data_IF_244744198220
#
_entry.id   IF_244744198220
#
_cell.length_a   1.000
_cell.length_b   1.000
_cell.length_c   1.000
_cell.angle_alpha   90.00
_cell.angle_beta   90.00
_cell.angle_gamma   90.00
#
_symmetry.space_group_name_H-M   'P 1'
#
loop_
_entity.id
_entity.type
_entity.pdbx_description
1 polymer ?
#
# COMPACT_ATOMS: atom_id res chain seq x y z
N UNK A 1 -7.33 -15.02 -26.50
CA UNK A 1 -7.44 -15.36 -25.21
C UNK A 1 -7.30 -14.64 -24.16
N UNK A 2 -7.75 -13.70 -23.61
CA UNK A 2 -7.82 -13.07 -22.14
C UNK A 2 -7.33 -13.82 -21.30
N UNK A 3 -6.20 -13.54 -20.96
CA UNK A 3 -5.31 -13.67 -19.90
C UNK A 3 -6.20 -12.95 -18.88
N UNK A 4 -7.37 -13.70 -18.01
CA UNK A 4 -7.53 -13.59 -17.26
C UNK A 4 -6.73 -14.05 -15.51
N UNK A 5 -5.57 -13.35 -15.52
CA UNK A 5 -4.40 -13.33 -14.45
C UNK A 5 -4.96 -13.02 -13.36
N UNK A 6 -4.64 -14.12 -12.42
CA UNK A 6 -5.60 -14.22 -11.26
C UNK A 6 -5.27 -12.72 -10.55
N UNK A 7 -6.15 -12.15 -9.93
CA UNK A 7 -6.41 -11.57 -8.84
C UNK A 7 -5.77 -11.59 -7.26
N UNK A 8 -5.07 -10.53 -6.71
CA UNK A 8 -4.33 -10.87 -5.76
C UNK A 8 -6.01 -10.64 -4.65
N UNK A 9 -6.07 -11.33 -3.33
CA UNK A 9 -6.79 -10.89 -2.17
C UNK A 9 -6.04 -10.24 -1.51
N UNK A 10 -6.91 -8.69 -1.48
CA UNK A 10 -6.88 -7.45 -0.69
C UNK A 10 -5.83 -7.49 0.73
N UNK A 11 -6.29 -8.47 1.36
CA UNK A 11 -5.35 -8.92 2.80
C UNK A 11 -4.41 -9.26 2.43
N UNK A 12 -4.19 -9.89 1.53
CA UNK A 12 -2.99 -10.73 1.29
C UNK A 12 -1.73 -9.81 0.78
N UNK A 13 -2.61 -8.35 -0.03
CA UNK A 13 -1.63 -7.57 -0.56
C UNK A 13 -1.42 -5.98 0.81
N UNK A 14 -2.43 -5.96 1.77
CA UNK A 14 -2.30 -5.25 3.14
C UNK A 14 -1.26 -5.92 3.97
N UNK A 15 -1.27 -7.28 3.84
CA UNK A 15 -0.56 -7.90 4.80
C UNK A 15 1.19 -8.10 3.82
N UNK A 16 1.24 -8.17 2.74
CA UNK A 16 2.47 -8.03 1.94
C UNK A 16 2.62 -6.81 2.48
N UNK A 17 2.03 -5.51 2.45
CA UNK A 17 2.36 -4.29 2.29
C UNK A 17 2.99 -3.93 3.84
N UNK A 18 2.55 -4.44 4.59
CA UNK A 18 2.97 -4.07 5.99
C UNK A 18 4.07 -5.07 6.50
N UNK A 19 4.19 -6.43 5.72
CA UNK A 19 5.38 -6.79 6.06
C UNK A 19 6.49 -5.60 5.36
N UNK A 20 6.81 -5.39 3.93
CA UNK A 20 7.60 -5.01 3.66
C UNK A 20 7.91 -3.53 4.19
N UNK A 21 6.63 -2.67 4.69
CA UNK A 21 7.24 -1.39 5.26
C UNK A 21 7.89 -1.74 6.68
N UNK A 22 7.51 -2.91 7.27
CA UNK A 22 8.67 -2.96 8.84
C UNK A 22 9.22 -3.73 8.41
N UNK A 23 10.37 -4.33 7.23
CA UNK A 23 11.42 -4.30 6.75
C UNK A 23 12.21 -3.55 6.75
N UNK A 24 11.30 -1.89 6.17
CA UNK A 24 12.07 -0.63 5.76
C UNK A 24 12.09 0.03 6.89
N UNK A 25 11.20 -0.07 7.47
CA UNK A 25 11.50 0.75 9.09
C UNK A 25 12.81 0.13 9.68
N UNK A 26 12.78 -1.31 9.68
CA UNK A 26 13.89 -1.60 10.37
C UNK A 26 15.33 -1.17 9.91
N UNK A 27 15.19 -0.91 8.51
CA UNK A 27 16.70 -0.70 8.38
C UNK A 27 17.01 1.16 7.46
N UNK A 28 15.84 1.51 8.16
CA UNK A 28 15.41 3.05 8.06
C UNK A 28 16.65 3.91 8.39
N UNK A 29 17.32 4.43 7.94
CA UNK A 29 18.77 5.27 8.25
C UNK A 29 18.76 6.31 8.75
N UNK A 30 17.41 7.31 7.93
CA UNK A 30 17.15 8.67 8.07
C UNK A 30 16.09 8.70 8.17
N UNK A 31 15.79 10.15 8.99
CA UNK A 31 14.40 10.23 8.91
C UNK A 31 13.12 10.37 8.64
N UNK A 32 13.60 10.92 7.18
CA UNK A 32 12.54 11.34 6.04
C UNK A 32 12.12 9.85 5.42
N UNK A 33 12.92 8.62 5.17
CA UNK A 33 12.26 7.48 5.21
C UNK A 33 11.08 6.99 6.04
N UNK A 34 11.74 7.24 7.44
CA UNK A 34 10.87 7.09 8.47
C UNK A 34 9.40 7.96 8.42
N UNK A 35 9.71 9.02 8.30
CA UNK A 35 8.62 10.13 8.08
C UNK A 35 7.51 9.61 6.97
N UNK A 36 8.27 8.95 5.79
CA UNK A 36 7.26 8.45 4.74
C UNK A 36 6.60 7.03 4.99
N UNK A 37 7.46 6.25 5.70
CA UNK A 37 7.00 4.88 5.99
C UNK A 37 6.01 5.07 7.12
N UNK A 38 5.83 6.15 7.74
CA UNK A 38 4.23 6.22 8.55
C UNK A 38 3.47 7.02 7.79
N UNK A 39 3.33 8.05 7.70
CA UNK A 39 2.81 8.12 6.20
C UNK A 39 1.98 7.55 5.78
N UNK A 40 2.34 6.34 5.17
CA UNK A 40 1.84 5.30 4.23
C UNK A 40 1.18 4.23 5.68
N UNK A 41 1.29 3.94 6.81
CA UNK A 41 0.80 3.12 7.60
C UNK A 41 -0.61 3.83 8.18
N UNK A 42 -0.29 5.38 8.30
CA UNK A 42 -1.53 6.21 8.50
C UNK A 42 -2.42 6.18 7.83
N UNK A 43 -1.86 6.11 6.45
CA UNK A 43 -2.81 6.20 5.29
C UNK A 43 -3.72 4.82 5.46
N UNK A 44 -3.04 3.93 5.48
CA UNK A 44 -3.67 2.55 5.76
C UNK A 44 -5.24 2.58 6.54
N UNK A 45 -4.70 2.83 7.59
CA UNK A 45 -5.78 3.54 9.15
C UNK A 45 -6.90 4.36 8.55
N UNK A 46 -6.64 5.28 8.05
CA UNK A 46 -7.76 5.58 7.23
C UNK A 46 -8.49 5.37 6.48
N UNK A 47 -7.61 4.67 5.43
CA UNK A 47 -8.13 3.64 4.49
C UNK A 47 -9.47 2.87 4.89
N UNK A 48 -8.85 2.12 6.01
CA UNK A 48 -9.69 1.33 6.72
C UNK A 48 -11.15 1.89 7.89
N UNK A 49 -10.39 2.75 8.53
CA UNK A 49 -11.26 3.10 9.20
C UNK A 49 -12.44 4.24 8.70
N UNK A 50 -12.02 5.15 7.62
CA UNK A 50 -12.92 6.56 7.08
C UNK A 50 -13.69 5.61 5.73
N UNK A 51 -12.89 4.89 5.26
CA UNK A 51 -13.46 4.22 4.31
C UNK A 51 -14.09 3.00 4.07
N UNK A 52 -14.17 1.97 5.21
CA UNK A 52 -14.37 0.66 5.30
C UNK A 52 -13.39 -0.01 3.84
N UNK A 53 -11.93 0.16 3.80
CA UNK A 53 -11.44 0.09 2.43
C UNK A 53 -11.93 0.19 1.29
N UNK A 54 -13.24 1.00 0.67
CA UNK A 54 -13.88 1.15 -0.03
C UNK A 54 -12.93 1.89 -1.08
N UNK A 55 -13.10 2.21 -2.20
CA UNK A 55 -11.81 3.07 -3.08
C UNK A 55 -12.79 4.24 -3.28
N UNK A 56 -12.06 5.50 -2.71
CA UNK A 56 -12.47 6.81 -3.16
C UNK A 56 -11.52 7.29 -4.14
N UNK A 57 -12.05 8.42 -4.94
CA UNK A 57 -11.21 9.15 -6.02
C UNK A 57 -9.93 9.81 -4.82
N UNK A 58 -10.73 10.82 -3.78
CA UNK A 58 -9.43 11.69 -2.89
C UNK A 58 -8.68 10.38 -2.35
N UNK A 59 -9.04 9.42 -1.72
CA UNK A 59 -7.92 8.12 -1.38
C UNK A 59 -6.79 7.53 -2.22
N UNK A 60 -7.21 7.31 -3.40
CA UNK A 60 -6.23 7.15 -4.34
C UNK A 60 -5.41 8.31 -4.92
N UNK A 61 -5.86 9.33 -5.30
CA UNK A 61 -4.66 10.88 -5.07
C UNK A 61 -3.89 10.53 -4.03
N UNK A 62 -4.44 10.62 -2.70
CA UNK A 62 -3.50 10.85 -1.46
C UNK A 62 -1.94 9.34 -1.95
N UNK A 63 -2.75 8.05 -2.07
CA UNK A 63 -1.87 6.82 -2.44
C UNK A 63 -1.22 7.18 -3.64
N UNK A 64 -1.47 7.56 -4.68
CA UNK A 64 -0.28 8.51 -5.74
C UNK A 64 0.58 9.34 -5.14
N UNK A 65 0.29 10.15 -4.33
CA UNK A 65 1.23 11.02 -3.63
C UNK A 65 2.13 10.01 -3.10
N UNK A 66 1.86 9.17 -2.21
CA UNK A 66 2.77 8.24 -1.45
C UNK A 66 3.67 7.15 -2.28
N UNK A 67 3.16 7.07 -3.54
CA UNK A 67 3.76 5.97 -3.82
C UNK A 67 5.05 6.88 -4.57
N UNK A 68 5.11 8.11 -4.78
CA UNK A 68 6.09 9.45 -5.14
C UNK A 68 6.85 9.30 -4.11
N UNK A 69 6.33 9.48 -2.77
CA UNK A 69 7.38 9.97 -1.67
C UNK A 69 8.19 8.15 -1.34
N UNK A 70 7.61 7.53 -1.82
CA UNK A 70 8.39 6.21 -1.41
C UNK A 70 9.54 5.81 -2.35
N UNK A 71 9.22 6.16 -3.62
CA UNK A 71 10.30 5.88 -4.97
C UNK A 71 11.28 7.23 -4.86
N UNK A 72 11.08 7.92 -4.02
CA UNK A 72 11.93 9.30 -3.91
C UNK A 72 13.07 9.45 -2.86
N UNK A 73 12.37 8.36 -1.39
CA UNK A 73 12.78 8.75 -0.63
C UNK A 73 13.36 7.20 0.31
N UNK A 74 13.05 6.44 -0.26
CA UNK A 74 13.30 4.45 0.27
C UNK A 74 14.70 4.19 -1.07
N UNK A 75 15.81 4.33 -0.75
CA UNK A 75 17.05 3.49 -1.16
C UNK A 75 16.62 1.99 -1.60
N UNK A 76 15.85 1.13 -1.42
CA UNK A 76 15.01 -0.12 -2.25
C UNK A 76 13.18 -0.19 -2.09
N UNK A 77 12.75 1.36 -3.02
CA UNK A 77 11.31 1.55 -2.84
C UNK A 77 10.46 0.44 -4.19
N UNK A 78 11.18 -0.35 -4.64
CA UNK A 78 10.79 -1.05 -5.84
C UNK A 78 9.29 -2.03 -5.24
N UNK A 79 9.98 -3.09 -4.03
CA UNK A 79 8.64 -3.63 -3.63
C UNK A 79 7.31 -3.65 -3.10
N UNK A 80 7.75 -2.12 -2.98
CA UNK A 80 6.94 -1.60 -2.01
C UNK A 80 6.04 -0.47 -2.69
N UNK A 81 6.61 0.24 -3.68
CA UNK A 81 5.80 0.42 -5.21
C UNK A 81 5.26 -0.39 -5.87
N UNK A 82 5.43 -1.21 -5.89
CA UNK A 82 4.80 -2.30 -6.60
C UNK A 82 3.62 -2.99 -6.28
N UNK A 83 3.69 -3.07 -4.78
CA UNK A 83 2.37 -3.59 -3.78
C UNK A 83 1.56 -2.44 -3.82
N UNK A 84 1.54 -1.21 -3.68
CA UNK A 84 1.10 -0.10 -4.27
C UNK A 84 0.16 0.13 -5.09
N UNK A 85 0.73 -0.18 -6.53
CA UNK A 85 0.49 0.17 -7.62
C UNK A 85 -0.75 -1.42 -8.07
N UNK A 86 -0.51 -2.46 -6.97
CA UNK A 86 -1.51 -3.02 -7.77
C UNK A 86 -2.36 -2.85 -6.67
N UNK A 87 -2.68 -1.96 -5.39
CA UNK A 87 -3.41 -1.82 -4.85
C UNK A 87 -4.33 -0.58 -5.65
N UNK A 88 -3.49 0.65 -6.09
CA UNK A 88 -3.81 1.54 -6.58
C UNK A 88 -4.81 1.36 -8.00
N UNK A 89 -4.56 0.07 -8.87
CA UNK A 89 -5.24 0.05 -10.01
C UNK A 89 -6.18 -1.42 -10.27
N UNK A 90 -6.96 -1.40 -9.11
CA UNK A 90 -7.94 -2.23 -9.27
C UNK A 90 -7.43 -3.91 -8.84
N UNK A 91 -5.96 -3.92 -9.17
CA UNK A 91 -5.84 -5.46 -9.30
C UNK A 91 -5.83 -6.40 -8.06
N UNK A 92 -6.66 -6.87 -7.10
CA UNK A 92 -7.55 -7.44 -6.23
C UNK A 92 -9.05 -7.41 -6.21
N UNK A 93 -8.84 -9.05 -5.63
CA UNK A 93 -10.44 -8.73 -4.88
C UNK A 93 -10.28 -8.61 -3.38
N UNK A 94 -11.57 -7.58 -2.93
CA UNK A 94 -11.70 -7.38 -2.29
C UNK A 94 -12.71 -9.16 -1.30
N UNK A 95 -11.66 -9.08 0.31
CA UNK A 95 -12.28 -10.20 0.88
C UNK A 95 -13.61 -9.60 1.81
N UNK A 96 -14.67 -11.14 1.12
CA UNK A 96 -15.78 -10.76 1.34
C UNK A 96 -15.92 -11.00 3.06
N UNK A 97 -14.65 -11.03 3.85
CA UNK A 97 -15.10 -11.05 5.55
C UNK A 97 -13.87 -9.99 6.13
N UNK A 98 -14.22 -9.12 6.44
CA UNK A 98 -13.28 -8.04 7.06
C UNK A 98 -12.42 -8.80 7.78
N UNK A 99 -11.30 -8.09 7.92
CA UNK A 99 -9.85 -7.91 8.85
C UNK A 99 -10.49 -7.54 9.99
N UNK A 100 -11.34 -8.61 11.24
CA UNK A 100 -11.39 -9.15 12.25
C UNK A 100 -10.05 -9.24 13.36
#
# INVERSE_FOLDING_TARGET
MQYTQPKFKLSVLIQATAKEVREQLSRAIDETAEIVLYGLVYWFRIWDHEYNLFRTKYLMMWLDFLIKDVESNLLDSKPLVHLLTLIRTGYYEPDIEHFN
#
